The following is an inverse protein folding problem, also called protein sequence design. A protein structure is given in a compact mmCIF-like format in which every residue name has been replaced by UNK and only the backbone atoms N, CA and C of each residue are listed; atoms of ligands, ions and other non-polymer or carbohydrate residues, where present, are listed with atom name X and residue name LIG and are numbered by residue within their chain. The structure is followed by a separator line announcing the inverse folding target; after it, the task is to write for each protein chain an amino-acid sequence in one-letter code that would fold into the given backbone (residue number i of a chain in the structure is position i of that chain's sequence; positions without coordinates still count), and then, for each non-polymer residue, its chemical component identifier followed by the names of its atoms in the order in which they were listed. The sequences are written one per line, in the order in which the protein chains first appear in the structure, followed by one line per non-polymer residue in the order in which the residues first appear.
data_IF_240778737938
#
_entry.id   IF_240778737938
#
_cell.length_a   1.000
_cell.length_b   1.000
_cell.length_c   1.000
_cell.angle_alpha   90.00
_cell.angle_beta   90.00
_cell.angle_gamma   90.00
#
_symmetry.space_group_name_H-M   'P 1'
#
loop_
_entity.id
_entity.type
_entity.pdbx_description
1 polymer ?
#
# COMPACT_ATOMS: atom_id res chain seq x y z
N UNK A 1 -1.97 -21.82 -7.91
CA UNK A 1 -1.95 -21.48 -6.25
C UNK A 1 -3.16 -21.99 -4.96
N UNK A 2 -2.79 -22.44 -4.14
CA UNK A 2 -3.51 -22.25 -3.42
C UNK A 2 -3.75 -20.70 -2.70
N UNK A 3 -5.12 -20.27 -2.35
CA UNK A 3 -5.06 -18.64 -1.39
C UNK A 3 -4.56 -19.01 -0.35
N UNK A 4 -4.18 -17.78 -0.18
CA UNK A 4 -3.44 -16.90 0.81
C UNK A 4 -2.20 -17.69 0.83
N UNK A 5 -1.64 -18.48 0.13
CA UNK A 5 -0.14 -18.88 0.63
C UNK A 5 1.11 -18.25 0.08
N UNK A 6 1.12 -17.14 -0.84
CA UNK A 6 2.23 -16.58 -0.93
C UNK A 6 2.29 -15.11 -0.53
N UNK A 7 3.81 -14.68 0.28
CA UNK A 7 4.45 -13.61 0.73
C UNK A 7 4.55 -12.38 -0.35
N UNK A 8 4.95 -12.43 -1.12
CA UNK A 8 4.66 -11.58 -2.51
C UNK A 8 4.87 -11.81 -3.69
N UNK A 9 4.20 -11.42 -4.76
CA UNK A 9 3.89 -11.27 -6.18
C UNK A 9 4.39 -10.40 -6.76
N UNK A 10 5.00 -10.51 -7.86
CA UNK A 10 5.47 -9.32 -8.87
C UNK A 10 4.98 -9.56 -9.95
N UNK A 11 4.24 -8.49 -10.55
CA UNK A 11 2.96 -8.44 -11.90
C UNK A 11 4.03 -7.84 -12.95
N UNK A 12 4.46 -8.57 -14.05
CA UNK A 12 4.98 -8.17 -15.25
C UNK A 12 3.79 -8.13 -16.68
N UNK A 13 2.68 -8.05 -15.86
CA UNK A 13 1.74 -7.77 -17.25
C UNK A 13 1.70 -6.52 -18.22
N UNK A 14 1.97 -6.15 -18.67
CA UNK A 14 1.99 -4.71 -19.49
C UNK A 14 0.62 -4.69 -20.16
N UNK A 15 -0.58 -5.97 -19.92
CA UNK A 15 -2.13 -5.61 -20.00
C UNK A 15 -2.84 -5.29 -19.47
N UNK A 16 -4.39 -4.69 -19.66
CA UNK A 16 -5.06 -4.89 -18.30
C UNK A 16 -5.60 -6.24 -18.49
N UNK A 17 -5.67 -6.60 -16.60
CA UNK A 17 -6.13 -8.32 -16.45
C UNK A 17 -6.38 -7.87 -14.88
N UNK A 18 -7.37 -8.70 -14.63
CA UNK A 18 -7.80 -8.46 -13.35
C UNK A 18 -6.92 -8.64 -11.76
N UNK A 19 -6.48 -8.04 -11.19
CA UNK A 19 -6.07 -8.25 -9.41
C UNK A 19 -6.42 -9.03 -8.91
N UNK A 20 -7.71 -9.10 -8.51
CA UNK A 20 -8.57 -9.95 -7.72
C UNK A 20 -7.47 -11.37 -7.59
N UNK A 21 -7.64 -11.84 -8.38
CA UNK A 21 -7.30 -13.57 -8.65
C UNK A 21 -5.39 -13.27 -7.53
N UNK A 22 -4.46 -12.33 -8.06
CA UNK A 22 -3.14 -12.23 -7.49
C UNK A 22 -3.58 -12.11 -5.79
N UNK A 23 -4.42 -11.07 -5.41
CA UNK A 23 -4.47 -10.77 -4.12
C UNK A 23 -4.80 -11.62 -3.33
N UNK A 24 -6.05 -12.83 -3.91
CA UNK A 24 -6.26 -13.90 -3.43
C UNK A 24 -5.20 -14.63 -3.29
N UNK A 25 -4.11 -15.16 -3.86
CA UNK A 25 -2.99 -15.94 -3.43
C UNK A 25 -2.00 -15.39 -2.32
N UNK A 26 -1.96 -14.13 -1.97
CA UNK A 26 -0.89 -13.57 -1.35
C UNK A 26 -1.91 -13.92 0.40
N UNK A 27 -0.88 -13.87 1.28
CA UNK A 27 -1.27 -14.23 2.71
C UNK A 27 -1.50 -12.57 3.14
N UNK A 28 -2.35 -12.27 4.41
CA UNK A 28 -2.59 -11.54 5.15
C UNK A 28 -1.22 -10.53 4.99
N UNK A 29 -1.47 -9.25 5.17
CA UNK A 29 0.07 -8.18 4.39
C UNK A 29 1.25 -8.68 3.68
N UNK A 30 0.47 -9.33 2.69
CA UNK A 30 1.32 -10.01 1.81
C UNK A 30 1.70 -8.59 0.34
N UNK A 31 2.77 -8.61 -0.60
CA UNK A 31 3.05 -7.32 -1.06
C UNK A 31 2.91 -7.96 -2.48
N UNK A 32 1.79 -6.97 -3.38
CA UNK A 32 1.74 -6.94 -4.65
C UNK A 32 2.82 -6.27 -5.23
N UNK A 33 3.51 -5.77 -6.19
CA UNK A 33 4.16 -5.08 -6.63
C UNK A 33 3.80 -5.56 -7.97
N UNK A 34 3.23 -4.26 -8.53
CA UNK A 34 3.21 -4.29 -9.92
C UNK A 34 4.37 -3.42 -10.85
N UNK A 35 4.56 -4.09 -11.60
CA UNK A 35 6.28 -3.54 -12.75
C UNK A 35 5.53 -3.12 -13.97
N UNK A 36 4.60 -3.62 -14.16
CA UNK A 36 4.01 -3.98 -15.86
C UNK A 36 3.09 -2.64 -15.68
N UNK A 37 3.52 -1.50 -17.26
CA UNK A 37 3.11 -0.33 -17.23
C UNK A 37 1.62 -0.42 -18.13
N UNK A 38 0.61 -0.80 -17.91
CA UNK A 38 -0.56 -1.21 -19.03
C UNK A 38 -1.05 0.17 -19.42
N UNK A 39 -1.33 0.27 -21.11
CA UNK A 39 -2.21 1.67 -21.63
C UNK A 39 -3.12 2.07 -20.33
N UNK A 40 -4.18 1.23 -20.06
CA UNK A 40 -5.28 1.76 -19.22
C UNK A 40 -5.10 1.66 -18.03
N UNK A 41 -5.55 2.78 -17.22
CA UNK A 41 -4.99 2.01 -15.66
C UNK A 41 -5.72 0.97 -15.04
N UNK A 42 -5.35 0.19 -14.50
CA UNK A 42 -5.85 -1.03 -13.71
C UNK A 42 -7.21 -0.89 -12.49
N UNK A 43 -7.98 -1.09 -12.87
CA UNK A 43 -9.63 -1.00 -11.81
C UNK A 43 -9.02 -1.59 -10.70
N UNK A 44 -8.44 -0.84 -9.53
CA UNK A 44 -8.30 -0.87 -8.60
C UNK A 44 -9.56 -1.08 -7.47
N UNK A 45 -9.89 -2.25 -7.34
CA UNK A 45 -11.04 -2.31 -5.73
C UNK A 45 -9.65 -1.57 -5.19
N UNK A 46 -10.54 -0.37 -4.18
CA UNK A 46 -10.34 0.41 -2.97
C UNK A 46 -10.01 -0.18 -1.54
N UNK A 47 -10.95 -1.79 -1.59
CA UNK A 47 -11.34 -2.60 -0.24
C UNK A 47 -10.20 -3.16 -0.03
N UNK A 48 -10.05 -3.91 -0.56
CA UNK A 48 -8.92 -4.98 -0.16
C UNK A 48 -7.58 -4.12 -0.16
N UNK A 49 -7.26 -2.80 0.11
CA UNK A 49 -6.05 -2.12 0.46
C UNK A 49 -6.72 -1.20 1.70
N UNK A 50 -7.54 -0.94 2.01
CA UNK A 50 -8.37 -0.13 2.99
C UNK A 50 -7.89 -0.40 4.73
N UNK A 51 -7.39 -2.26 4.79
CA UNK A 51 -7.80 -2.58 5.87
C UNK A 51 -5.49 -2.61 5.86
N UNK A 52 -4.89 -1.67 5.73
CA UNK A 52 -3.53 -1.30 6.01
C UNK A 52 -3.50 -0.61 7.41
N UNK A 53 -2.72 -1.23 8.38
CA UNK A 53 -2.55 -0.09 9.51
C UNK A 53 -1.89 1.38 9.12
N UNK A 54 -2.79 2.28 9.30
CA UNK A 54 -2.00 3.46 9.32
C UNK A 54 -1.58 3.78 10.34
N UNK A 55 -0.41 4.61 10.33
CA UNK A 55 0.17 5.93 11.47
C UNK A 55 -0.14 7.23 11.23
N UNK A 56 -1.10 7.23 11.86
CA UNK A 56 -1.23 8.89 11.90
C UNK A 56 -0.69 9.62 12.48
N UNK A 57 0.07 10.81 11.80
CA UNK A 57 0.78 11.60 12.52
C UNK A 57 0.08 13.08 12.32
N UNK A 58 1.06 14.01 13.13
CA UNK A 58 0.55 15.42 13.03
C UNK A 58 1.99 15.87 12.45
N UNK A 59 1.45 17.36 12.09
CA UNK A 59 2.38 18.03 10.71
C UNK A 59 3.61 18.11 11.48
N UNK A 60 3.62 18.61 12.84
CA UNK A 60 5.08 18.84 13.69
C UNK A 60 5.53 17.37 13.33
N UNK A 61 4.89 16.19 13.58
CA UNK A 61 5.83 15.15 13.78
C UNK A 61 6.52 14.67 12.45
N UNK A 62 5.73 15.52 11.34
CA UNK A 62 6.55 14.80 9.77
C UNK A 62 8.14 14.87 9.55
N UNK A 63 8.53 15.32 10.43
CA UNK A 63 10.24 15.64 10.19
C UNK A 63 10.57 14.11 10.83
N UNK A 64 10.06 13.79 11.87
CA UNK A 64 11.07 12.56 12.82
C UNK A 64 10.17 11.43 11.74
N UNK A 65 8.94 11.38 11.39
CA UNK A 65 8.28 10.44 10.65
C UNK A 65 9.11 9.94 9.18
N UNK A 66 9.79 11.13 8.65
CA UNK A 66 10.91 10.97 7.76
C UNK A 66 11.45 9.81 7.84
N UNK A 67 12.41 10.84 8.95
CA UNK A 67 13.50 10.05 9.52
C UNK A 67 13.01 8.19 10.15
N UNK A 68 11.83 7.99 10.56
CA UNK A 68 11.94 6.84 10.73
C UNK A 68 11.30 6.11 9.51
N UNK A 69 11.16 6.49 8.18
CA UNK A 69 10.52 6.14 7.36
C UNK A 69 12.27 5.67 6.57
N UNK A 70 13.08 6.58 6.44
CA UNK A 70 14.21 6.23 5.90
C UNK A 70 15.40 5.38 7.07
N UNK A 71 14.30 4.54 8.15
CA UNK A 71 15.03 3.67 8.58
C UNK A 71 14.45 2.24 8.56
N UNK A 72 13.34 2.63 7.93
CA UNK A 72 12.25 1.54 7.46
C UNK A 72 11.39 0.77 9.20
N UNK A 73 10.99 1.84 10.02
CA UNK A 73 10.90 1.80 10.84
C UNK A 73 9.24 2.33 10.78
N UNK A 74 8.55 2.40 9.33
CA UNK A 74 7.15 2.33 9.43
C UNK A 74 6.02 1.12 9.74
N UNK A 75 4.86 0.81 10.05
CA UNK A 75 3.58 0.47 9.62
C UNK A 75 3.18 0.63 8.08
N UNK A 76 3.62 0.13 7.10
CA UNK A 76 3.15 1.05 6.06
C UNK A 76 2.88 2.21 5.48
N UNK A 77 2.19 3.13 6.23
CA UNK A 77 1.86 4.44 5.29
C UNK A 77 1.83 5.35 6.80
N UNK A 78 2.30 6.31 6.66
CA UNK A 78 2.03 7.65 7.44
C UNK A 78 1.07 8.44 6.75
N UNK A 79 0.15 8.65 7.90
CA UNK A 79 -0.88 9.83 6.96
C UNK A 79 -0.89 10.56 8.07
N UNK A 80 -0.90 12.06 7.09
CA UNK A 80 -0.48 13.93 8.22
C UNK A 80 -2.06 13.54 7.97
N UNK A 81 -2.41 14.39 9.27
CA UNK A 81 -4.09 14.94 9.51
C UNK A 81 -3.77 16.59 9.71
N UNK A 82 -3.76 16.65 8.17
CA UNK A 82 -3.84 18.71 8.18
C UNK A 82 -5.08 19.30 9.08
N UNK A 83 -5.98 18.99 8.95
CA UNK A 83 -7.15 18.90 8.70
C UNK A 83 -7.51 19.47 10.70
N UNK A 84 -6.84 18.65 11.68
CA UNK A 84 -6.89 18.79 12.98
C UNK A 84 -5.56 19.48 13.46
N UNK A 85 -4.27 19.67 12.76
CA UNK A 85 -3.21 19.87 13.24
C UNK A 85 -2.74 21.09 12.91
N UNK A 86 -3.53 21.69 11.67
CA UNK A 86 -3.65 23.25 11.71
C UNK A 86 -4.03 23.86 12.22
N UNK A 87 -4.03 24.20 13.52
CA UNK A 87 -4.77 25.52 14.38
C UNK A 87 -3.65 27.03 13.92
N UNK A 88 -5.19 27.78 13.40
CA UNK A 88 -4.32 29.09 13.34
C UNK A 88 -4.45 29.83 15.22
#
# INVERSE_FOLDING_TARGET
AAMGTLDAIIDTVSATHPLLPLIGLLKSHGILVLVGAPEKPPKLLVFPFLVVEIELISMDYVNTAMERLIKADVRYRFVIDIGNTLKN
#
